data_IF_563187525519
#
_entry.id   IF_563187525519
#
_cell.length_a   1.000
_cell.length_b   1.000
_cell.length_c   1.000
_cell.angle_alpha   90.00
_cell.angle_beta   90.00
_cell.angle_gamma   90.00
#
_symmetry.space_group_name_H-M   'P 1'
#
loop_
_entity.id
_entity.type
_entity.pdbx_description
1 polymer ?
#
# COMPACT_ATOMS: atom_id res chain seq x y z
N UNK A 1 5.48 64.15 22.18
CA UNK A 1 6.27 64.31 21.35
C UNK A 1 7.53 63.38 21.96
N UNK A 2 7.99 62.51 20.23
CA UNK A 2 6.84 62.97 19.18
C UNK A 2 7.51 61.34 18.59
N UNK A 3 6.64 60.77 17.79
CA UNK A 3 6.48 61.06 16.62
C UNK A 3 7.38 60.73 15.56
N UNK A 4 7.18 59.43 14.98
CA UNK A 4 8.47 59.14 13.53
C UNK A 4 8.17 58.11 13.35
N UNK A 5 7.57 57.65 12.21
CA UNK A 5 6.88 56.56 11.61
C UNK A 5 8.12 56.09 10.06
N UNK A 6 7.62 54.94 10.20
CA UNK A 6 8.71 54.66 8.34
C UNK A 6 8.14 52.88 7.91
N UNK A 7 7.60 52.68 7.07
CA UNK A 7 7.59 52.89 5.80
C UNK A 7 8.05 51.83 4.76
N UNK A 8 6.98 51.10 4.37
CA UNK A 8 7.12 49.77 3.79
C UNK A 8 8.18 49.57 2.85
N UNK A 9 8.51 47.92 3.09
CA UNK A 9 9.77 48.28 1.70
C UNK A 9 9.92 46.41 1.47
N UNK A 10 9.23 46.12 0.36
CA UNK A 10 8.98 44.61 0.38
C UNK A 10 10.31 44.01 -0.30
N UNK A 11 9.72 42.45 0.44
CA UNK A 11 11.03 41.35 -0.35
C UNK A 11 10.07 40.99 -1.15
N UNK A 12 10.07 41.11 -2.56
CA UNK A 12 9.59 40.35 -2.89
C UNK A 12 10.88 39.46 -3.44
N UNK A 13 10.74 38.33 -2.76
CA UNK A 13 12.24 37.29 -3.13
C UNK A 13 11.57 35.47 -2.92
N UNK A 14 10.95 35.14 -3.72
CA UNK A 14 10.99 33.20 -4.35
C UNK A 14 10.76 32.55 -3.29
N UNK A 15 9.87 32.36 -2.33
CA UNK A 15 9.90 31.48 -2.57
C UNK A 15 8.77 30.35 -3.03
N UNK A 16 9.75 29.72 -4.39
CA UNK A 16 8.67 29.04 -5.01
C UNK A 16 8.84 27.70 -3.78
N UNK A 17 7.76 27.54 -3.32
CA UNK A 17 7.30 26.94 -2.65
C UNK A 17 7.00 25.21 -3.55
N UNK A 18 8.39 24.83 -3.57
CA UNK A 18 7.92 23.64 -3.80
C UNK A 18 7.09 22.55 -2.98
N UNK A 19 5.47 23.04 -3.05
CA UNK A 19 4.39 22.88 -1.83
C UNK A 19 4.37 21.40 -1.61
N UNK A 20 4.84 20.86 -1.14
CA UNK A 20 4.53 19.20 -1.07
C UNK A 20 2.72 19.18 -1.06
N UNK A 21 2.62 18.32 -2.01
CA UNK A 21 1.10 17.86 -2.15
C UNK A 21 0.37 18.00 -0.62
N UNK A 22 -0.55 19.00 -0.39
CA UNK A 22 -1.40 18.91 1.01
C UNK A 22 -2.62 17.84 0.78
N UNK A 23 -3.42 16.71 1.75
CA UNK A 23 -4.49 16.63 1.16
C UNK A 23 -5.45 17.10 2.77
N UNK A 24 -6.12 17.04 2.32
CA UNK A 24 -7.28 17.02 4.17
C UNK A 24 -7.44 15.64 4.51
N UNK A 25 -8.28 15.90 6.08
CA UNK A 25 -7.91 14.63 6.37
C UNK A 25 -9.59 13.89 5.94
N UNK A 26 -10.34 14.27 5.16
CA UNK A 26 -11.41 13.41 4.55
C UNK A 26 -11.02 12.96 3.00
N UNK A 27 -9.79 13.24 2.38
CA UNK A 27 -9.57 12.63 1.55
C UNK A 27 -8.54 11.66 1.70
N UNK A 28 -7.66 11.71 3.17
CA UNK A 28 -6.70 10.76 3.28
C UNK A 28 -7.31 9.46 3.83
N UNK A 29 -8.94 9.37 4.22
CA UNK A 29 -9.71 8.44 4.77
C UNK A 29 -9.82 7.90 3.66
N UNK A 30 -10.54 8.98 2.53
CA UNK A 30 -11.43 8.13 1.33
C UNK A 30 -10.19 7.13 0.71
N UNK A 31 -9.41 8.18 1.10
CA UNK A 31 -8.16 7.03 0.10
C UNK A 31 -7.59 5.52 0.55
N UNK A 32 -7.46 5.75 1.61
CA UNK A 32 -7.05 4.28 2.93
C UNK A 32 -8.49 3.10 2.56
N UNK A 33 -9.87 3.71 2.76
CA UNK A 33 -10.86 3.07 2.51
C UNK A 33 -10.64 2.53 1.03
N UNK A 34 -10.46 3.22 0.09
CA UNK A 34 -10.15 2.97 -1.42
C UNK A 34 -9.69 1.73 -1.50
N UNK A 35 -8.08 1.58 -1.30
CA UNK A 35 -7.00 1.15 -1.37
C UNK A 35 -7.11 -0.07 -0.33
N UNK A 36 -7.94 -0.26 0.65
CA UNK A 36 -8.43 -1.09 1.67
C UNK A 36 -9.47 -2.33 0.83
N UNK A 37 -10.14 -1.86 0.40
CA UNK A 37 -11.36 -2.12 -0.53
C UNK A 37 -11.24 -2.92 -1.78
N UNK A 38 -9.73 -2.32 -2.64
CA UNK A 38 -8.98 -3.12 -3.49
C UNK A 38 -8.06 -4.24 -3.48
N UNK A 39 -7.45 -4.36 -1.87
CA UNK A 39 -6.99 -5.45 -1.38
C UNK A 39 -7.47 -6.48 -1.21
N UNK A 40 -8.92 -6.40 -0.59
CA UNK A 40 -10.41 -6.92 -0.40
C UNK A 40 -10.56 -7.71 -1.08
N UNK A 41 -10.55 -7.00 -2.67
CA UNK A 41 -10.91 -8.01 -3.98
C UNK A 41 -10.34 -9.23 -4.31
N UNK A 42 -9.02 -8.86 -3.88
CA UNK A 42 -7.59 -10.26 -4.55
C UNK A 42 -7.59 -10.79 -3.68
N UNK A 43 -7.51 -10.54 -1.93
CA UNK A 43 -6.51 -11.24 -1.39
C UNK A 43 -8.39 -11.31 -0.17
N UNK A 44 -8.79 -10.53 -0.27
CA UNK A 44 -10.11 -10.90 0.74
C UNK A 44 -10.60 -12.48 1.03
N UNK A 45 -9.96 -13.58 1.22
CA UNK A 45 -10.23 -14.74 0.83
C UNK A 45 -9.65 -15.55 2.08
N UNK A 46 -8.69 -15.05 2.73
CA UNK A 46 -7.71 -15.08 3.69
C UNK A 46 -7.31 -14.37 4.38
N UNK A 47 -6.83 -14.23 5.68
CA UNK A 47 -5.92 -13.08 6.52
C UNK A 47 -4.65 -12.73 6.66
N UNK A 48 -4.35 -13.96 5.78
CA UNK A 48 -2.84 -13.65 5.53
C UNK A 48 -1.87 -14.03 6.27
N UNK A 49 -2.69 -14.88 7.17
CA UNK A 49 -1.91 -14.71 8.87
C UNK A 49 -1.23 -16.68 8.81
N UNK A 50 -1.74 -17.13 8.05
CA UNK A 50 -2.37 -18.85 8.65
C UNK A 50 -1.92 -19.39 7.50
N UNK A 51 -0.99 -20.37 7.27
CA UNK A 51 -1.39 -21.16 6.00
C UNK A 51 -2.91 -22.00 6.37
N UNK A 52 -3.38 -21.54 4.74
CA UNK A 52 -4.98 -22.08 4.74
C UNK A 52 -4.58 -23.86 4.50
N UNK A 53 -3.93 -24.47 3.75
CA UNK A 53 -3.43 -25.27 2.77
C UNK A 53 -4.00 -26.72 4.03
N UNK A 54 -4.57 -26.67 5.26
CA UNK A 54 -5.30 -27.91 5.68
C UNK A 54 -6.72 -27.51 5.91
N UNK A 55 -7.19 -26.25 5.53
CA UNK A 55 -8.39 -25.86 5.81
C UNK A 55 -9.52 -26.11 4.58
N UNK A 56 -8.95 -26.70 3.86
CA UNK A 56 -9.82 -27.08 2.65
C UNK A 56 -10.07 -25.57 1.06
N UNK A 57 -11.01 -25.86 1.03
CA UNK A 57 -11.45 -25.10 -0.37
C UNK A 57 -12.24 -23.90 0.52
N UNK A 58 -11.37 -23.26 0.04
CA UNK A 58 -11.64 -21.49 0.27
C UNK A 58 -12.35 -20.57 -0.91
N UNK A 59 -13.47 -19.63 -0.99
CA UNK A 59 -14.11 -19.64 -2.01
C UNK A 59 -13.72 -18.21 -3.01
N UNK A 60 -12.76 -17.54 -2.10
CA UNK A 60 -12.43 -16.65 -2.72
C UNK A 60 -10.43 -16.13 -2.59
N UNK A 61 -9.91 -17.58 -2.24
CA UNK A 61 -8.83 -17.85 -2.20
C UNK A 61 -7.64 -17.08 -2.86
N UNK A 62 -6.66 -16.41 -2.67
CA UNK A 62 -5.49 -16.42 -4.01
C UNK A 62 -4.21 -16.91 -3.70
N UNK A 63 -4.01 -18.01 -4.63
CA UNK A 63 -3.33 -18.81 -4.77
C UNK A 63 -1.96 -18.82 -6.00
N UNK A 64 -0.52 -18.86 -5.31
CA UNK A 64 0.48 -18.07 -5.79
C UNK A 64 1.18 -18.99 -6.56
N UNK A 65 1.98 -19.33 -7.68
CA UNK A 65 3.17 -20.03 -8.20
C UNK A 65 4.42 -19.94 -7.65
N UNK A 66 4.81 -20.98 -6.89
CA UNK A 66 6.56 -20.17 -6.82
C UNK A 66 7.41 -20.81 -7.57
N UNK A 67 8.09 -20.24 -8.64
CA UNK A 67 8.79 -20.44 -9.46
C UNK A 67 10.27 -20.91 -9.21
N UNK A 68 10.64 -20.70 -7.75
CA UNK A 68 11.94 -20.20 -7.31
C UNK A 68 11.75 -22.25 -6.96
N UNK A 69 10.61 -22.76 -6.50
CA UNK A 69 10.04 -23.89 -5.71
C UNK A 69 10.13 -24.83 -6.31
N UNK A 70 8.98 -24.71 -7.66
CA UNK A 70 8.52 -25.89 -8.26
C UNK A 70 8.43 -25.14 -9.92
N UNK A 71 9.93 -24.98 -10.80
CA UNK A 71 9.91 -24.39 -11.68
C UNK A 71 8.68 -24.86 -12.88
N UNK A 72 7.81 -25.61 -12.77
CA UNK A 72 6.77 -26.08 -13.61
C UNK A 72 5.61 -25.04 -13.52
N UNK A 73 5.49 -24.65 -12.01
CA UNK A 73 4.46 -23.93 -12.28
C UNK A 73 2.70 -24.76 -11.27
N UNK A 74 3.09 -26.15 -11.05
CA UNK A 74 2.10 -26.89 -10.48
C UNK A 74 1.51 -26.78 -9.30
N UNK A 75 2.16 -26.04 -8.45
CA UNK A 75 2.02 -25.81 -6.78
C UNK A 75 1.67 -24.17 -6.93
N UNK A 76 0.67 -24.68 -5.72
CA UNK A 76 0.35 -23.12 -5.45
C UNK A 76 0.64 -23.02 -3.63
N UNK A 77 0.72 -22.02 -3.60
CA UNK A 77 0.91 -21.02 -2.14
C UNK A 77 -0.17 -20.38 -1.74
N UNK A 78 -0.56 -20.41 -0.92
CA UNK A 78 -1.49 -19.26 -0.48
C UNK A 78 -0.75 -18.08 0.30
N UNK A 79 -1.24 -16.95 0.56
CA UNK A 79 -0.65 -15.26 1.04
C UNK A 79 -0.22 -15.71 2.34
N UNK A 80 -0.76 -16.63 3.15
CA UNK A 80 0.96 -16.72 4.22
C UNK A 80 1.83 -17.37 4.03
N UNK A 81 1.59 -17.99 3.10
CA UNK A 81 3.26 -18.87 2.96
C UNK A 81 3.70 -18.42 2.12
N UNK A 82 3.52 -17.14 0.80
CA UNK A 82 4.26 -16.54 -0.06
C UNK A 82 4.92 -15.61 0.83
N UNK A 83 4.34 -14.94 2.01
CA UNK A 83 5.43 -14.24 2.66
C UNK A 83 6.07 -14.65 4.10
N UNK A 84 5.60 -15.96 4.18
CA UNK A 84 6.32 -16.40 5.79
C UNK A 84 7.92 -17.60 5.06
N UNK A 85 7.30 -18.19 3.82
CA UNK A 85 7.98 -19.15 3.83
C UNK A 85 8.57 -18.81 2.04
N UNK A 86 7.98 -17.98 1.88
CA UNK A 86 8.67 -17.69 -0.11
C UNK A 86 9.11 -16.39 -0.36
N UNK A 87 9.14 -15.69 0.51
CA UNK A 87 9.89 -14.62 0.73
C UNK A 87 10.93 -14.39 0.03
N UNK A 88 10.96 -13.75 -0.96
CA UNK A 88 11.95 -12.92 -1.75
C UNK A 88 11.97 -14.35 -2.99
N UNK A 89 11.45 -15.15 -3.23
CA UNK A 89 11.75 -16.35 -4.08
C UNK A 89 10.19 -15.56 -5.37
N UNK A 90 10.78 -16.14 -6.72
CA UNK A 90 9.86 -15.60 -7.28
C UNK A 90 8.65 -16.30 -7.67
N UNK A 91 7.54 -15.79 -7.96
CA UNK A 91 6.77 -16.21 -8.07
C UNK A 91 5.91 -15.42 -9.17
N UNK A 92 4.69 -16.23 -9.44
CA UNK A 92 3.80 -15.45 -10.42
C UNK A 92 2.08 -15.68 -9.96
N UNK A 93 1.65 -14.42 -10.14
CA UNK A 93 0.07 -14.23 -9.18
C UNK A 93 -0.95 -14.49 -10.61
#
# INVERSE_FOLDING_TARGET
>A
MAGEGSGGGGGAGAFEDEAEPTVTIGEYIEGIEAEELEADLVLGGDDGKECTYGGGYLKRQAVFSCLTCVPAGVAGVCTACSLACHDGHEWFE
#
